data_IF_515912998215
#
_entry.id   IF_515912998215
#
_cell.length_a   1.000
_cell.length_b   1.000
_cell.length_c   1.000
_cell.angle_alpha   90.00
_cell.angle_beta   90.00
_cell.angle_gamma   90.00
#
_symmetry.space_group_name_H-M   'P 1'
#
loop_
_entity.id
_entity.type
_entity.pdbx_description
1 polymer ?
#
# COMPACT_ATOMS: atom_id res chain seq x y z
N UNK A 1 2.72 12.85 5.03
CA UNK A 1 3.39 11.79 4.65
C UNK A 1 4.92 11.63 5.23
N UNK A 2 4.99 11.10 6.37
CA UNK A 2 6.67 10.59 6.74
C UNK A 2 7.19 9.62 6.01
N UNK A 3 7.91 9.91 4.83
CA UNK A 3 8.32 8.85 3.57
C UNK A 3 9.23 7.85 3.39
N UNK A 4 9.45 7.70 4.67
CA UNK A 4 10.82 6.73 4.37
C UNK A 4 10.10 4.86 4.50
N UNK A 5 9.01 4.87 5.02
CA UNK A 5 8.22 3.82 5.26
C UNK A 5 6.73 4.00 5.06
N UNK A 6 6.23 2.88 3.82
CA UNK A 6 4.90 2.83 3.65
C UNK A 6 4.86 1.34 4.47
N UNK A 7 3.61 0.82 5.38
CA UNK A 7 3.18 -0.08 5.34
C UNK A 7 1.70 -0.52 5.20
N UNK A 8 1.17 -1.02 4.53
CA UNK A 8 -0.22 -1.14 4.14
C UNK A 8 -0.78 -2.55 3.36
N UNK A 9 -1.65 -3.05 3.23
CA UNK A 9 -2.22 -4.37 2.94
C UNK A 9 -2.85 -3.94 1.71
N UNK A 10 -2.81 -5.06 0.86
CA UNK A 10 -3.71 -4.64 -0.55
C UNK A 10 -4.75 -6.17 -0.59
N UNK A 11 -5.86 -5.80 -1.02
CA UNK A 11 -6.95 -6.33 -1.21
C UNK A 11 -7.71 -5.94 -2.23
N UNK A 12 -7.95 -7.04 -3.10
CA UNK A 12 -9.06 -6.97 -4.16
C UNK A 12 -10.59 -5.87 -3.39
N UNK A 13 -11.13 -5.03 -4.44
CA UNK A 13 -12.17 -4.03 -4.02
C UNK A 13 -13.42 -4.90 -3.68
N UNK A 14 -13.85 -6.12 -4.03
CA UNK A 14 -14.90 -6.95 -3.77
C UNK A 14 -14.32 -7.61 -2.32
N UNK A 15 -13.22 -7.52 -1.67
CA UNK A 15 -13.12 -8.20 -0.58
C UNK A 15 -13.30 -7.14 1.00
N UNK A 16 -13.56 -6.03 0.26
CA UNK A 16 -14.17 -4.88 1.07
C UNK A 16 -15.19 -4.20 1.03
N UNK A 17 -15.78 -3.68 2.44
CA UNK A 17 -16.38 -2.72 2.36
C UNK A 17 -16.61 -1.07 3.05
N UNK A 18 -17.20 -0.93 2.44
CA UNK A 18 -16.10 0.95 3.34
C UNK A 18 -17.62 2.10 3.72
N UNK A 19 -17.44 2.27 4.34
CA UNK A 19 -18.40 3.84 4.68
C UNK A 19 -18.05 4.82 5.20
N UNK A 20 -18.78 5.85 5.58
CA UNK A 20 -18.53 7.38 5.94
C UNK A 20 -17.74 7.96 4.30
N UNK A 21 -17.70 9.84 5.08
CA UNK A 21 -16.88 10.68 3.73
C UNK A 21 -15.88 10.87 3.74
N UNK A 22 -15.35 10.72 2.27
CA UNK A 22 -13.77 10.99 2.21
C UNK A 22 -13.59 11.86 1.26
N UNK A 23 -12.34 13.14 1.79
CA UNK A 23 -11.43 13.49 0.85
C UNK A 23 -10.46 13.16 -0.52
N UNK A 24 -10.70 13.00 -1.43
CA UNK A 24 -9.96 12.59 -2.45
C UNK A 24 -8.95 13.24 -2.80
N UNK A 25 -8.10 12.94 -3.15
CA UNK A 25 -6.69 13.70 -4.18
C UNK A 25 -6.07 12.53 -5.09
N UNK A 26 -6.28 13.60 -6.33
CA UNK A 26 -5.60 12.18 -7.77
C UNK A 26 -3.85 13.20 -7.40
N UNK A 27 -3.32 12.01 -8.20
CA UNK A 27 -1.79 12.98 -8.07
C UNK A 27 -1.00 11.27 -9.55
N UNK A 28 0.17 11.88 -10.16
CA UNK A 28 0.54 10.78 -11.03
C UNK A 28 2.13 9.99 -10.26
N UNK A 29 1.38 8.65 -9.89
CA UNK A 29 2.47 7.77 -9.80
C UNK A 29 3.81 7.93 -10.33
N UNK A 30 4.95 7.09 -10.00
CA UNK A 30 6.15 7.05 -10.62
C UNK A 30 6.29 6.44 -11.70
N UNK A 31 5.00 5.53 -12.26
CA UNK A 31 4.58 4.55 -13.46
C UNK A 31 3.84 5.84 -14.28
N UNK A 32 3.70 7.14 -14.17
CA UNK A 32 3.41 8.22 -14.75
C UNK A 32 1.73 7.87 -15.20
N UNK A 33 0.76 7.26 -14.26
CA UNK A 33 -0.44 6.72 -14.21
C UNK A 33 -0.94 7.68 -13.10
N UNK A 34 -2.28 7.73 -13.03
CA UNK A 34 -3.53 8.40 -11.96
C UNK A 34 -3.69 7.58 -11.00
N UNK A 35 -2.88 7.82 -9.37
CA UNK A 35 -3.33 6.97 -8.49
C UNK A 35 -4.14 7.97 -7.59
N UNK A 36 -5.25 7.58 -7.07
CA UNK A 36 -6.18 8.43 -6.22
C UNK A 36 -6.41 7.69 -4.61
N UNK A 37 -5.82 9.14 -3.67
CA UNK A 37 -5.78 8.59 -2.28
C UNK A 37 -6.95 9.40 -1.89
N UNK A 38 -7.64 8.25 -1.43
CA UNK A 38 -8.67 8.62 -0.03
C UNK A 38 -8.62 9.20 1.64
N UNK A 39 -8.34 10.29 2.09
CA UNK A 39 -8.54 10.95 2.87
C UNK A 39 -9.84 11.49 4.08
N UNK A 40 -10.00 10.53 5.23
CA UNK A 40 -10.91 10.61 6.39
C UNK A 40 -10.89 12.46 6.63
N UNK A 41 -12.18 12.95 5.98
CA UNK A 41 -12.81 14.37 6.27
C UNK A 41 -11.84 15.26 7.38
N UNK A 42 -11.90 14.31 9.03
CA UNK A 42 -11.75 14.69 10.27
C UNK A 42 -10.27 15.04 10.28
N UNK A 43 -9.86 13.62 10.22
CA UNK A 43 -8.18 14.18 10.57
C UNK A 43 -7.57 13.59 9.36
N UNK A 44 -7.46 14.01 8.22
CA UNK A 44 -6.85 14.02 6.83
C UNK A 44 -6.01 12.92 7.27
N UNK A 45 -5.99 11.82 8.00
CA UNK A 45 -5.45 10.68 8.01
C UNK A 45 -5.84 9.61 5.87
N UNK A 46 -4.96 9.44 5.51
CA UNK A 46 -5.16 8.96 4.39
C UNK A 46 -5.48 6.93 4.77
N UNK A 47 -6.94 6.96 4.35
CA UNK A 47 -7.51 5.64 4.47
C UNK A 47 -7.59 4.77 3.31
N UNK A 48 -7.37 5.29 2.27
CA UNK A 48 -7.07 4.26 0.83
C UNK A 48 -6.84 4.60 0.21
N UNK A 49 -5.98 3.66 -0.71
CA UNK A 49 -5.53 3.91 -2.19
C UNK A 49 -5.66 3.20 -3.22
N UNK A 50 -6.10 3.93 -4.44
CA UNK A 50 -6.13 3.23 -5.64
C UNK A 50 -5.48 3.52 -6.66
N UNK A 51 -4.58 2.21 -6.63
CA UNK A 51 -3.39 2.50 -7.53
C UNK A 51 -4.17 2.85 -8.87
N UNK A 52 -3.51 3.20 -9.98
CA UNK A 52 -3.57 3.22 -11.45
C UNK A 52 -4.34 1.67 -11.42
N UNK A 53 -5.36 2.15 -12.79
CA UNK A 53 -6.03 0.67 -13.35
C UNK A 53 -5.10 -0.04 -14.15
N UNK A 54 -4.30 0.51 -15.19
CA UNK A 54 -3.18 0.39 -15.94
C UNK A 54 -2.08 -0.45 -15.43
N UNK A 55 -2.27 -0.48 -14.04
CA UNK A 55 -1.59 -1.14 -12.94
C UNK A 55 -1.73 -2.05 -12.31
N UNK A 56 -2.65 -1.75 -11.32
CA UNK A 56 -3.54 -3.54 -10.46
C UNK A 56 -5.03 -2.55 -10.84
N UNK A 57 -5.74 -2.69 -11.65
CA UNK A 57 -7.21 -3.20 -12.04
C UNK A 57 -7.79 -3.89 -10.58
N UNK A 58 -8.85 -3.03 -10.11
CA UNK A 58 -9.57 -3.49 -9.02
C UNK A 58 -8.87 -4.17 -7.95
N UNK A 59 -7.44 -3.77 -7.29
CA UNK A 59 -7.19 -3.35 -6.03
C UNK A 59 -7.20 -2.39 -5.26
N UNK A 60 -7.17 -2.64 -4.06
CA UNK A 60 -7.31 -1.58 -3.22
C UNK A 60 -6.00 -1.22 -1.87
N UNK A 61 -5.29 0.09 -1.74
CA UNK A 61 -3.81 -0.32 -0.79
C UNK A 61 -5.15 0.44 0.46
N UNK A 62 -4.80 -0.20 1.75
CA UNK A 62 -4.95 0.36 3.13
C UNK A 62 -3.99 0.31 3.92
N UNK A 63 -3.96 1.76 4.44
CA UNK A 63 -2.76 1.68 5.45
C UNK A 63 -2.79 1.01 6.51
N UNK A 64 -1.57 -0.23 7.31
CA UNK A 64 -2.08 -0.91 8.31
C UNK A 64 -2.72 -0.39 9.13
N UNK A 65 -2.17 0.74 9.81
CA UNK A 65 -2.66 1.59 10.69
C UNK A 65 -3.99 1.86 11.41
N UNK A 66 -4.92 1.39 9.89
CA UNK A 66 -6.85 2.05 9.98
C UNK A 66 -7.16 0.46 10.75
N UNK A 67 -6.45 -0.20 10.27
CA UNK A 67 -7.11 -1.71 11.00
C UNK A 67 -7.32 -2.06 12.84
N UNK A 68 -8.19 -2.71 13.26
CA UNK A 68 -8.46 -2.70 14.55
C UNK A 68 -7.51 -3.27 15.42
N UNK A 69 -7.20 -4.63 14.09
CA UNK A 69 -6.33 -5.76 14.37
C UNK A 69 -5.10 -5.79 14.20
N UNK A 70 -4.30 -4.27 13.46
CA UNK A 70 -3.20 -3.97 13.20
C UNK A 70 -2.00 -4.77 13.76
N UNK A 71 -1.97 -4.79 14.96
CA UNK A 71 -0.72 -5.60 15.51
C UNK A 71 -0.99 -7.48 15.56
N UNK A 72 -1.99 -7.81 14.67
CA UNK A 72 -1.90 -9.21 14.90
C UNK A 72 -1.50 -9.42 12.73
N UNK A 73 -1.23 -8.48 12.79
CA UNK A 73 -1.05 -8.45 11.13
C UNK A 73 0.41 -8.19 10.22
N UNK A 74 0.97 -9.15 9.67
CA UNK A 74 2.55 -9.34 9.79
C UNK A 74 2.68 -9.15 8.13
N UNK A 75 3.78 -8.43 8.03
CA UNK A 75 3.81 -8.38 6.24
C UNK A 75 4.73 -9.69 5.66
N UNK A 76 3.89 -10.03 4.21
CA UNK A 76 4.66 -10.98 4.05
C UNK A 76 5.27 -10.60 2.72
N UNK A 77 5.20 -9.60 2.50
CA UNK A 77 6.00 -8.83 1.16
C UNK A 77 6.46 -7.42 1.76
N UNK A 78 7.85 -7.48 0.83
CA UNK A 78 8.57 -5.64 1.19
C UNK A 78 9.23 -5.70 -1.04
N UNK A 79 8.61 -4.42 -0.98
CA UNK A 79 8.77 -3.88 -2.04
C UNK A 79 9.82 -2.58 -2.61
N UNK A 80 10.39 -2.35 -3.42
CA UNK A 80 11.13 -1.21 -3.29
C UNK A 80 12.37 -1.43 -2.65
N UNK A 81 13.22 -2.54 -2.14
CA UNK A 81 14.06 -2.70 -1.13
C UNK A 81 15.56 -2.42 -2.05
N UNK A 82 15.64 -1.50 -2.98
CA UNK A 82 16.60 -1.12 -3.28
C UNK A 82 16.54 0.57 -2.29
N UNK A 83 15.41 1.34 -2.46
CA UNK A 83 15.13 2.10 -1.81
C UNK A 83 15.27 2.21 -0.23
N UNK A 84 15.32 1.34 0.59
CA UNK A 84 15.28 1.26 1.80
C UNK A 84 16.26 1.67 2.60
N UNK A 85 16.11 2.17 2.83
CA UNK A 85 17.46 2.88 4.22
C UNK A 85 18.14 2.44 5.05
N UNK A 86 19.29 2.42 5.29
CA UNK A 86 20.60 1.36 5.55
C UNK A 86 20.01 1.20 6.96
N UNK A 87 19.59 1.59 8.08
CA UNK A 87 19.24 1.03 9.13
C UNK A 87 17.90 0.57 9.09
N UNK A 88 16.92 0.01 8.28
CA UNK A 88 15.92 -0.37 8.54
C UNK A 88 16.08 -2.28 7.51
N UNK A 89 17.42 -2.30 7.19
CA UNK A 89 17.98 -3.87 6.21
C UNK A 89 17.81 -4.70 7.27
N UNK A 90 17.55 -4.35 8.84
CA UNK A 90 17.36 -5.66 9.68
C UNK A 90 16.87 -6.52 9.45
N UNK A 91 16.86 -7.89 9.50
CA UNK A 91 15.85 -8.59 9.24
C UNK A 91 14.38 -8.65 10.01
N UNK A 92 13.40 -8.60 9.11
CA UNK A 92 12.05 -8.60 9.40
C UNK A 92 11.40 -9.68 9.62
N UNK A 93 10.74 -9.77 11.20
CA UNK A 93 10.26 -11.41 11.73
C UNK A 93 9.01 -11.91 11.42
N UNK A 94 8.89 -11.74 9.89
CA UNK A 94 7.94 -12.37 9.32
C UNK A 94 7.75 -12.34 7.69
N UNK A 95 8.53 -11.03 7.03
CA UNK A 95 8.74 -11.23 5.38
C UNK A 95 9.06 -12.38 4.98
N UNK A 96 8.69 -13.03 3.80
CA UNK A 96 8.74 -14.50 2.89
C UNK A 96 9.11 -14.19 1.61
N UNK A 97 9.14 -12.73 1.00
CA UNK A 97 8.88 -12.60 0.03
C UNK A 97 9.96 -10.62 0.27
N UNK A 98 10.93 -10.43 -1.21
CA UNK A 98 11.61 -9.21 -0.74
C UNK A 98 11.73 -8.98 -2.22
N UNK A 99 11.38 -8.03 -2.72
CA UNK A 99 11.77 -7.69 -4.35
C UNK A 99 12.07 -5.75 -4.35
N UNK A 100 13.59 -5.58 -5.85
CA UNK A 100 13.94 -4.46 -5.67
C UNK A 100 13.27 -3.70 -6.27
N UNK A 101 12.45 -3.56 -6.29
CA UNK A 101 11.01 -3.06 -7.23
C UNK A 101 9.89 -3.52 -6.66
N UNK A 102 8.98 -2.94 -7.83
CA UNK A 102 7.37 -3.45 -7.43
C UNK A 102 6.77 -4.86 -7.31
N UNK A 103 7.94 -5.94 -7.58
CA UNK A 103 7.40 -7.42 -7.73
C UNK A 103 5.77 -6.89 -8.35
N UNK A 104 5.71 -6.47 -9.28
CA UNK A 104 4.29 -7.31 -9.83
C UNK A 104 4.30 -8.14 -11.12
N UNK A 105 5.76 -8.17 -11.85
CA UNK A 105 6.09 -9.27 -12.90
C UNK A 105 5.75 -10.69 -12.51
N UNK A 106 6.62 -10.78 -11.01
CA UNK A 106 6.81 -11.98 -10.36
C UNK A 106 5.23 -12.24 -9.41
N UNK A 107 4.76 -11.79 -9.85
CA UNK A 107 3.67 -12.07 -9.15
C UNK A 107 1.83 -12.03 -10.07
N UNK A 108 2.27 -11.82 -11.14
CA UNK A 108 1.31 -11.82 -12.33
C UNK A 108 1.71 -13.10 -13.11
N UNK A 109 2.98 -13.70 -12.96
CA UNK A 109 3.76 -14.93 -13.43
C UNK A 109 3.37 -16.01 -12.63
N UNK A 110 3.23 -16.16 -11.11
CA UNK A 110 3.31 -17.30 -10.23
C UNK A 110 1.71 -17.56 -10.58
#
# INVERSE_FOLDING_TARGET
MTGSINLGCLYAITEIETSGETNSYEFTGGSGYINTAHFCTTCNVRVMMHPAQEIMEGMVGLPLGTFENAKSISPKIQIWTSEKLDFLTKPDSGVEESFEDSGIPERLMA
#
